data_IF_680823630526
#
_entry.id   IF_680823630526
#
_cell.length_a   1.000
_cell.length_b   1.000
_cell.length_c   1.000
_cell.angle_alpha   90.00
_cell.angle_beta   90.00
_cell.angle_gamma   90.00
#
_symmetry.space_group_name_H-M   'P 1'
#
loop_
_entity.id
_entity.type
_entity.pdbx_description
1 polymer ?
#
# COMPACT_ATOMS: atom_id res chain seq x y z
N UNK A 1 14.48 8.11 -4.16
CA UNK A 1 13.76 9.09 -2.78
C UNK A 1 15.04 8.76 -1.53
N UNK A 2 14.90 9.76 -1.02
CA UNK A 2 16.25 9.18 -0.07
C UNK A 2 15.33 8.59 1.56
N UNK A 3 15.24 7.45 1.34
CA UNK A 3 14.48 7.00 2.44
C UNK A 3 14.74 7.05 4.09
N UNK A 4 15.64 8.05 4.18
CA UNK A 4 15.93 8.65 5.24
C UNK A 4 15.28 9.22 6.05
N UNK A 5 14.46 10.13 5.01
CA UNK A 5 12.96 11.04 5.03
C UNK A 5 11.72 10.20 5.53
N UNK A 6 11.55 9.63 4.96
CA UNK A 6 10.17 8.37 5.22
C UNK A 6 10.35 8.04 7.09
N UNK A 7 12.01 7.06 7.01
CA UNK A 7 12.20 6.73 8.13
C UNK A 7 12.14 7.59 9.41
N UNK A 8 12.61 8.77 8.90
CA UNK A 8 12.50 9.99 9.82
C UNK A 8 11.04 9.94 10.67
N UNK A 9 10.15 10.10 9.51
CA UNK A 9 8.97 10.57 9.75
C UNK A 9 8.19 9.08 10.76
N UNK A 10 8.78 7.79 10.11
CA UNK A 10 7.88 7.01 10.97
C UNK A 10 8.54 6.64 12.96
N UNK A 11 9.92 7.02 12.39
CA UNK A 11 10.57 7.08 14.23
C UNK A 11 10.16 8.03 15.04
N UNK A 12 9.57 9.59 13.92
CA UNK A 12 8.60 10.15 15.02
C UNK A 12 7.69 9.87 15.18
N UNK A 13 6.61 9.52 14.42
CA UNK A 13 5.35 8.93 14.23
C UNK A 13 5.32 8.08 16.23
N UNK A 14 6.21 7.16 16.06
CA UNK A 14 6.83 6.10 16.71
C UNK A 14 6.93 6.91 18.23
N UNK A 15 8.01 8.15 18.26
CA UNK A 15 8.40 8.61 19.68
C UNK A 15 7.40 9.37 19.98
N UNK A 16 6.41 10.11 19.08
CA UNK A 16 5.74 11.43 19.60
C UNK A 16 4.17 10.74 19.72
N UNK A 17 4.15 9.42 19.06
CA UNK A 17 2.52 9.24 19.81
C UNK A 17 1.82 9.40 18.14
N UNK A 18 1.06 8.77 17.34
CA UNK A 18 0.47 8.71 16.52
C UNK A 18 -0.38 9.64 16.72
N UNK A 19 -1.17 9.72 17.91
CA UNK A 19 -2.51 10.54 18.07
C UNK A 19 -1.90 12.22 18.15
N UNK A 20 -0.67 12.34 18.23
CA UNK A 20 -0.28 13.77 18.16
C UNK A 20 0.20 13.88 16.73
N UNK A 21 0.50 13.33 16.26
CA UNK A 21 1.47 13.03 15.16
C UNK A 21 0.86 12.66 13.65
N UNK A 22 -0.23 12.01 13.77
CA UNK A 22 -0.98 12.11 12.50
C UNK A 22 -1.84 12.82 12.15
N UNK A 23 -3.06 13.75 13.09
CA UNK A 23 -3.50 14.90 12.89
C UNK A 23 -2.77 16.44 11.81
N UNK A 24 -1.29 16.31 12.55
CA UNK A 24 -0.29 17.41 12.17
C UNK A 24 0.07 17.02 10.68
N UNK A 25 0.19 15.93 10.55
CA UNK A 25 1.04 14.95 9.22
C UNK A 25 0.43 15.38 8.14
N UNK A 26 -1.32 14.62 8.31
CA UNK A 26 -1.98 14.08 7.36
C UNK A 26 -2.47 15.42 6.13
N UNK A 27 -2.77 16.39 6.91
CA UNK A 27 -2.83 17.75 5.73
C UNK A 27 -1.66 17.34 4.63
N UNK A 28 -0.58 17.79 4.92
CA UNK A 28 0.76 17.62 4.15
C UNK A 28 1.19 16.20 3.20
N UNK A 29 0.67 15.20 3.85
CA UNK A 29 0.09 14.04 3.20
C UNK A 29 -0.59 14.37 1.94
N UNK A 30 -2.27 14.66 1.99
CA UNK A 30 -3.10 14.99 1.48
C UNK A 30 -2.89 15.80 0.69
N UNK A 31 -1.92 16.98 0.50
CA UNK A 31 -1.70 17.62 -0.43
C UNK A 31 -0.58 17.03 -1.16
N UNK A 32 0.41 16.50 -0.76
CA UNK A 32 1.33 15.85 -1.41
C UNK A 32 0.62 14.84 -2.27
N UNK A 33 0.16 13.81 -2.02
CA UNK A 33 -0.85 12.50 -3.26
C UNK A 33 -1.94 13.40 -3.91
N UNK A 34 -2.26 14.42 -3.72
CA UNK A 34 -2.61 15.20 -5.14
C UNK A 34 -2.07 16.24 -5.84
N UNK A 35 -0.59 16.01 -5.68
CA UNK A 35 0.65 16.93 -6.51
C UNK A 35 0.51 16.37 -7.89
N UNK A 36 1.06 17.05 -8.76
CA UNK A 36 1.47 16.74 -10.40
C UNK A 36 2.58 15.70 -10.18
N UNK A 37 3.19 16.15 -9.27
CA UNK A 37 4.82 15.23 -8.99
C UNK A 37 4.56 13.89 -8.55
N UNK A 38 4.55 13.12 -9.12
CA UNK A 38 4.82 12.09 -8.72
C UNK A 38 5.86 11.23 -7.63
N UNK A 39 7.13 12.11 -7.51
CA UNK A 39 7.98 11.76 -6.35
C UNK A 39 7.17 12.02 -5.20
N UNK A 40 6.25 13.49 -5.24
CA UNK A 40 5.65 13.48 -3.86
C UNK A 40 4.20 12.94 -3.92
N UNK A 41 3.54 12.20 -4.52
CA UNK A 41 2.78 11.38 -4.54
C UNK A 41 3.55 9.81 -3.37
N UNK A 42 4.61 9.64 -4.40
CA UNK A 42 5.11 8.34 -4.06
C UNK A 42 5.78 8.72 -2.63
N UNK A 43 6.31 9.86 -2.05
CA UNK A 43 6.64 10.31 -0.95
C UNK A 43 5.38 9.88 0.20
N UNK A 44 4.23 10.87 -0.47
CA UNK A 44 2.37 10.71 0.58
C UNK A 44 2.49 8.83 0.57
N UNK A 45 2.40 8.01 -0.18
CA UNK A 45 1.87 6.96 -0.01
C UNK A 45 3.15 6.25 1.02
N UNK A 46 3.98 6.49 0.96
CA UNK A 46 5.63 5.49 1.36
C UNK A 46 5.30 6.23 2.75
N UNK A 47 4.81 7.42 3.31
CA UNK A 47 4.75 8.20 4.83
C UNK A 47 3.83 7.70 5.18
N UNK A 48 2.56 7.49 4.56
CA UNK A 48 1.38 6.65 4.87
C UNK A 48 1.52 5.30 5.05
N UNK A 49 1.79 4.44 4.37
CA UNK A 49 2.27 3.09 5.00
C UNK A 49 2.99 2.91 6.47
N UNK A 50 3.94 3.89 6.44
CA UNK A 50 4.67 3.54 7.47
C UNK A 50 3.97 3.76 9.19
N UNK A 51 3.37 5.52 8.95
CA UNK A 51 2.43 5.72 10.17
C UNK A 51 1.55 4.90 10.23
N UNK A 52 1.26 3.69 9.25
CA UNK A 52 0.25 3.31 9.29
C UNK A 52 0.28 2.08 11.35
N UNK A 53 1.81 1.58 10.95
CA UNK A 53 2.40 0.63 12.03
C UNK A 53 2.20 1.29 13.83
N UNK A 54 2.51 3.05 13.87
CA UNK A 54 2.39 3.18 14.93
C UNK A 54 1.25 4.29 15.62
N UNK A 55 0.07 4.06 14.49
CA UNK A 55 -1.23 4.84 14.56
C UNK A 55 -2.43 4.45 14.10
N UNK A 56 -3.06 3.29 14.37
CA UNK A 56 -4.12 2.09 14.17
C UNK A 56 -5.25 3.01 14.17
N UNK A 57 -5.83 3.34 15.82
CA UNK A 57 -6.47 3.59 16.09
C UNK A 57 -6.94 5.20 15.43
N UNK A 58 -6.08 5.83 15.23
CA UNK A 58 -6.83 7.32 14.35
C UNK A 58 -6.42 6.92 12.51
N UNK A 59 -5.68 6.13 12.50
CA UNK A 59 -5.99 5.44 10.56
C UNK A 59 -7.59 4.93 10.39
N UNK A 60 -7.47 3.79 11.46
CA UNK A 60 -8.91 3.42 11.07
C UNK A 60 -9.97 4.27 11.15
N UNK A 61 -9.69 5.60 12.04
CA UNK A 61 -11.08 6.62 11.26
C UNK A 61 -11.09 7.42 10.57
N UNK A 62 -9.91 6.89 9.58
CA UNK A 62 -9.96 8.14 8.37
C UNK A 62 -9.54 6.97 7.31
N UNK A 63 -9.72 5.51 7.67
CA UNK A 63 -9.81 4.51 6.36
C UNK A 63 -10.32 4.73 5.27
N UNK A 64 -11.97 5.20 5.56
CA UNK A 64 -12.88 5.74 4.57
C UNK A 64 -12.59 6.42 3.59
N UNK A 65 -11.61 8.20 3.81
CA UNK A 65 -11.32 8.88 3.35
C UNK A 65 -9.56 8.36 2.60
N UNK A 66 -8.93 7.66 3.16
CA UNK A 66 -7.93 7.35 2.77
C UNK A 66 -7.95 6.45 1.64
N UNK A 67 -8.48 5.55 1.76
CA UNK A 67 -8.24 4.09 1.36
C UNK A 67 -8.80 4.23 -0.23
N UNK A 68 -9.82 5.05 -0.74
CA UNK A 68 -10.03 5.35 -2.15
C UNK A 68 -9.30 6.11 -2.32
N UNK A 69 -8.79 6.96 -2.18
CA UNK A 69 -7.63 8.00 -2.61
C UNK A 69 -6.42 7.38 -2.83
N UNK A 70 -6.13 6.26 -2.21
CA UNK A 70 -4.78 5.05 -2.38
C UNK A 70 -5.13 4.44 -3.70
N UNK A 71 -6.17 3.88 -3.93
CA UNK A 71 -6.84 2.95 -4.33
C UNK A 71 -6.90 3.55 -6.01
N UNK A 72 -7.13 4.57 -5.85
CA UNK A 72 -7.18 5.65 -7.38
C UNK A 72 -5.89 5.94 -8.10
N UNK A 73 -4.20 5.52 -6.92
CA UNK A 73 -3.36 5.65 -7.31
C UNK A 73 -3.02 4.51 -8.04
N UNK A 74 -3.52 3.48 -7.79
CA UNK A 74 -3.04 2.24 -8.76
C UNK A 74 -3.88 1.79 -10.20
N UNK A 75 -5.12 2.83 -10.00
CA UNK A 75 -5.90 2.86 -11.65
C UNK A 75 -5.44 4.11 -12.30
N UNK A 76 -4.68 4.86 -12.21
CA UNK A 76 -4.97 5.74 -12.83
C UNK A 76 -3.48 5.73 -14.48
N UNK A 77 -4.56 6.09 -15.43
CA UNK A 77 -4.06 6.00 -16.78
C UNK A 77 -2.80 6.65 -17.25
N UNK A 78 -3.05 7.94 -16.80
CA UNK A 78 -2.60 8.89 -16.77
C UNK A 78 -0.93 9.50 -16.71
N UNK A 79 -0.12 8.27 -16.43
CA UNK A 79 1.19 8.88 -15.53
C UNK A 79 2.15 7.66 -16.44
N UNK A 80 3.60 8.34 -16.33
CA UNK A 80 4.31 8.21 -17.27
C UNK A 80 4.79 6.73 -16.52
N UNK A 81 5.30 5.79 -17.68
CA UNK A 81 4.79 4.29 -17.81
C UNK A 81 5.83 3.59 -16.67
N UNK A 82 6.90 4.13 -16.16
CA UNK A 82 8.08 3.68 -14.88
C UNK A 82 7.77 4.61 -14.02
N UNK A 83 7.22 5.86 -13.74
CA UNK A 83 6.93 6.31 -12.46
C UNK A 83 5.97 6.02 -12.16
N UNK A 84 4.83 5.59 -13.14
CA UNK A 84 3.85 5.10 -12.77
C UNK A 84 3.56 3.45 -12.38
N UNK A 85 4.93 2.67 -12.74
CA UNK A 85 4.84 0.95 -12.20
C UNK A 85 5.46 1.63 -10.68
N UNK A 86 6.48 2.47 -10.59
CA UNK A 86 6.51 2.02 -9.05
C UNK A 86 5.40 3.24 -7.94
N UNK A 87 4.81 4.08 -8.57
CA UNK A 87 4.02 4.74 -8.15
C UNK A 87 2.73 4.13 -7.42
N UNK A 88 2.28 3.02 -8.45
CA UNK A 88 1.37 1.52 -7.79
C UNK A 88 2.39 0.56 -6.77
N UNK A 89 3.21 0.39 -7.11
CA UNK A 89 4.10 -0.53 -6.23
C UNK A 89 4.08 -0.19 -4.86
N UNK A 90 4.13 1.08 -4.84
CA UNK A 90 4.17 2.08 -3.63
C UNK A 90 2.72 2.10 -3.04
N UNK A 91 1.39 2.33 -3.60
CA UNK A 91 0.22 1.84 -3.18
C UNK A 91 -0.30 0.99 -3.09
N UNK A 92 0.04 -0.03 -3.43
CA UNK A 92 -0.21 -1.96 -3.01
C UNK A 92 0.69 -1.88 -1.84
N UNK A 93 2.04 -1.74 -1.51
CA UNK A 93 2.42 -1.88 0.02
C UNK A 93 1.81 -0.69 1.03
N UNK A 94 1.18 0.60 0.58
CA UNK A 94 0.82 1.44 1.48
C UNK A 94 -0.89 0.84 2.13
N UNK A 95 -1.16 0.12 0.78
CA UNK A 95 -3.22 -0.36 1.69
C UNK A 95 -2.24 -1.43 2.34
N UNK A 96 -1.22 -2.69 1.87
CA UNK A 96 -1.27 -3.83 2.64
C UNK A 96 -0.65 -3.37 4.33
N UNK A 97 0.30 -2.19 4.02
CA UNK A 97 0.83 -1.85 5.53
C UNK A 97 -0.20 -1.54 6.14
N UNK A 98 -1.46 -0.94 5.99
CA UNK A 98 -2.64 0.06 6.38
C UNK A 98 -3.12 -1.72 6.98
N UNK A 99 -3.72 -2.27 5.86
CA UNK A 99 -4.77 -3.61 6.24
C UNK A 99 -3.68 -4.79 7.85
N UNK A 100 -2.53 -4.70 7.24
CA UNK A 100 -1.62 -5.13 8.41
C UNK A 100 -2.01 -4.14 10.25
N UNK A 101 -1.84 -2.76 10.08
CA UNK A 101 -2.00 -1.80 11.33
C UNK A 101 -3.49 -2.31 11.70
N UNK A 102 -4.13 -2.01 10.88
CA UNK A 102 -5.67 -1.89 11.45
C UNK A 102 -6.32 -3.16 11.94
N UNK A 103 -5.64 -4.45 11.60
CA UNK A 103 -6.00 -5.99 11.28
C UNK A 103 -7.57 -6.03 10.75
N UNK A 104 -7.34 -7.89 10.74
CA UNK A 104 -8.46 -8.54 10.21
C UNK A 104 -10.27 -7.31 10.33
N UNK A 105 -10.44 -7.25 11.12
CA UNK A 105 -12.19 -7.14 11.45
C UNK A 105 -12.14 -6.00 11.01
N UNK A 106 -11.20 -4.93 11.18
CA UNK A 106 -11.63 -3.56 10.05
C UNK A 106 -10.97 -3.60 8.66
N UNK A 107 -10.08 -4.24 8.46
CA UNK A 107 -9.97 -4.29 6.56
C UNK A 107 -10.39 -5.32 6.33
N UNK A 108 -11.08 -6.54 6.64
CA UNK A 108 -12.11 -7.22 5.76
C UNK A 108 -12.94 -6.96 4.80
N UNK A 109 -13.69 -5.74 5.18
CA UNK A 109 -14.81 -4.86 4.22
C UNK A 109 -14.07 -4.71 2.63
N UNK A 110 -12.93 -4.05 2.99
CA UNK A 110 -12.18 -3.27 2.09
C UNK A 110 -11.16 -4.18 0.67
N UNK A 111 -11.07 -5.56 1.91
CA UNK A 111 -9.80 -6.89 1.58
C UNK A 111 -10.32 -6.96 -0.06
N UNK A 112 -11.63 -7.28 -0.21
CA UNK A 112 -11.88 -7.52 -1.40
C UNK A 112 -11.66 -6.71 -2.40
N UNK A 113 -12.16 -5.69 -2.12
CA UNK A 113 -12.44 -4.11 -3.69
C UNK A 113 -10.19 -4.24 -3.84
N UNK A 114 -9.38 -4.25 -2.72
CA UNK A 114 -8.17 -4.09 -2.80
C UNK A 114 -7.80 -5.24 -3.84
N UNK A 115 -7.92 -6.51 -3.22
CA UNK A 115 -7.24 -7.66 -3.94
C UNK A 115 -8.34 -7.77 -5.41
N UNK A 116 -8.77 -7.46 -6.10
CA UNK A 116 -9.50 -7.56 -6.90
C UNK A 116 -9.10 -6.44 -8.13
N UNK A 117 -8.18 -5.21 -7.43
CA UNK A 117 -7.55 -4.06 -8.02
C UNK A 117 -6.42 -5.08 -8.23
N UNK A 118 -5.99 -5.10 -7.08
CA UNK A 118 -4.36 -5.64 -7.49
C UNK A 118 -4.26 -7.26 -8.53
N UNK A 119 -5.39 -8.23 -8.39
CA UNK A 119 -5.44 -9.19 -9.35
C UNK A 119 -5.87 -9.10 -10.79
N UNK A 120 -6.81 -8.05 -10.76
CA UNK A 120 -7.35 -7.51 -11.88
C UNK A 120 -5.84 -6.47 -13.15
N UNK A 121 -4.72 -5.89 -12.56
CA UNK A 121 -4.09 -5.66 -13.63
C UNK A 121 -2.79 -6.62 -13.60
N UNK A 122 -3.07 -6.72 -15.75
CA UNK A 122 -1.95 -7.56 -16.28
C UNK A 122 -0.73 -6.89 -15.82
N UNK A 123 0.65 -7.29 -14.12
CA UNK A 123 1.47 -7.24 -14.09
C UNK A 123 2.53 -7.97 -15.19
N UNK A 124 3.50 -7.70 -15.83
CA UNK A 124 4.95 -7.81 -16.72
C UNK A 124 5.45 -8.81 -15.49
N UNK A 125 5.14 -10.24 -15.69
CA UNK A 125 5.58 -11.19 -15.25
C UNK A 125 7.42 -11.07 -14.39
N UNK A 126 8.26 -10.14 -15.29
CA UNK A 126 9.57 -9.73 -14.79
C UNK A 126 9.71 -8.71 -13.83
N UNK A 127 8.79 -7.86 -13.41
CA UNK A 127 8.97 -6.48 -12.92
C UNK A 127 8.73 -5.95 -11.74
N UNK A 128 9.56 -4.73 -11.71
CA UNK A 128 9.36 -4.08 -10.13
C UNK A 128 8.04 -4.44 -9.82
N UNK A 129 6.96 -4.29 -10.31
CA UNK A 129 5.35 -4.30 -9.68
C UNK A 129 5.11 -6.07 -9.30
N UNK A 130 5.40 -6.87 -10.18
CA UNK A 130 5.54 -8.09 -9.73
C UNK A 130 5.88 -8.38 -8.21
N UNK A 131 7.11 -7.80 -7.93
CA UNK A 131 7.82 -8.06 -6.42
C UNK A 131 6.74 -7.23 -5.66
N UNK A 132 6.31 -5.67 -5.82
CA UNK A 132 5.14 -5.23 -4.95
C UNK A 132 3.72 -5.94 -4.90
N UNK A 133 3.27 -6.51 -5.84
CA UNK A 133 1.84 -7.50 -5.94
C UNK A 133 2.25 -8.66 -4.68
N UNK A 134 3.62 -9.34 -5.35
CA UNK A 134 3.94 -10.53 -4.13
C UNK A 134 3.86 -10.29 -2.78
N UNK A 135 4.88 -8.99 -2.59
CA UNK A 135 4.77 -8.36 -1.17
C UNK A 135 3.35 -8.11 -0.39
N UNK A 136 2.50 -7.34 -1.59
CA UNK A 136 1.54 -6.89 -0.74
C UNK A 136 0.56 -8.16 -0.71
N UNK A 137 0.23 -9.30 -1.54
CA UNK A 137 -0.38 -10.38 -1.25
C UNK A 137 -0.13 -11.09 0.10
N UNK A 138 1.06 -11.20 0.55
CA UNK A 138 2.03 -12.35 1.47
C UNK A 138 1.38 -11.34 2.35
N UNK A 139 1.26 -9.93 3.05
CA UNK A 139 0.78 -9.06 3.80
C UNK A 139 -0.14 -9.15 4.02
N UNK A 140 -1.29 -9.05 3.38
CA UNK A 140 -2.67 -9.00 2.91
C UNK A 140 -3.41 -10.85 3.24
N UNK A 141 -2.55 -11.72 3.05
CA UNK A 141 -2.79 -13.42 3.58
C UNK A 141 -2.69 -13.38 5.11
N UNK A 142 -1.69 -12.28 5.42
CA UNK A 142 -1.56 -12.84 7.24
C UNK A 142 -2.34 -12.22 8.05
N UNK A 143 -2.96 -10.92 6.96
CA UNK A 143 -4.16 -10.64 7.36
C UNK A 143 -5.40 -11.09 8.01
N UNK A 144 -6.23 -11.71 6.89
CA UNK A 144 -7.17 -12.15 6.23
C UNK A 144 -7.05 -13.76 6.88
N UNK A 145 -5.81 -14.43 6.87
CA UNK A 145 -5.75 -15.76 7.01
C UNK A 145 -6.80 -16.95 6.66
N UNK A 146 -6.94 -17.49 6.95
CA UNK A 146 -8.55 -18.64 6.26
C UNK A 146 -9.41 -17.89 5.26
N UNK A 147 -9.68 -16.53 5.20
CA UNK A 147 -10.39 -15.57 4.74
C UNK A 147 -9.53 -15.42 2.78
N UNK A 148 -8.30 -15.68 3.10
CA UNK A 148 -7.77 -15.77 1.88
C UNK A 148 -7.64 -16.58 1.07
N UNK A 149 -8.54 -18.14 1.17
CA UNK A 149 -8.38 -18.87 0.67
C UNK A 149 -8.88 -18.61 -1.10
N UNK A 150 -9.89 -18.02 -0.65
CA UNK A 150 -10.18 -17.78 -2.44
C UNK A 150 -9.68 -16.85 -3.31
N UNK A 151 -8.56 -16.34 -3.16
CA UNK A 151 -7.50 -15.83 -3.68
C UNK A 151 -6.92 -16.34 -4.25
N UNK A 152 -6.25 -17.75 -3.26
CA UNK A 152 -5.20 -18.88 -3.87
C UNK A 152 -5.09 -19.11 -5.17
N UNK A 153 -6.21 -19.77 -5.77
CA UNK A 153 -6.48 -19.84 -6.93
C UNK A 153 -5.45 -18.95 -8.59
N UNK A 154 -5.71 -18.08 -8.03
CA UNK A 154 -5.13 -16.98 -8.66
C UNK A 154 -3.58 -16.36 -8.68
N UNK A 155 -3.19 -16.50 -7.28
CA UNK A 155 -1.70 -16.02 -6.61
C UNK A 155 -0.97 -17.09 -6.97
N UNK A 156 -1.53 -18.18 -6.60
CA UNK A 156 -0.33 -19.52 -6.53
C UNK A 156 0.30 -19.77 -7.76
N UNK A 157 -0.48 -19.89 -9.08
CA UNK A 157 -0.03 -19.77 -10.62
C UNK A 157 1.15 -18.66 -10.28
N UNK A 158 0.87 -17.26 -10.36
CA UNK A 158 1.70 -16.32 -10.80
C UNK A 158 3.00 -16.16 -9.82
N UNK A 159 2.85 -16.79 -8.12
CA UNK A 159 4.52 -16.90 -7.04
C UNK A 159 5.16 -18.40 -7.67
N UNK A 160 4.08 -19.66 -8.47
CA UNK A 160 5.21 -20.70 -9.05
C UNK A 160 6.08 -20.28 -9.97
N UNK A 161 5.24 -19.22 -11.12
CA UNK A 161 6.05 -18.79 -12.22
C UNK A 161 7.11 -18.22 -12.31
N UNK A 162 7.00 -16.74 -10.81
CA UNK A 162 7.74 -16.16 -10.50
C UNK A 162 9.39 -17.04 -9.85
N UNK A 163 8.84 -17.65 -9.07
CA UNK A 163 10.04 -19.06 -8.11
C UNK A 163 11.01 -19.52 -9.22
N UNK A 164 10.05 -19.80 -10.41
CA UNK A 164 10.89 -20.95 -11.63
C UNK A 164 11.80 -19.87 -12.52
N UNK A 165 11.50 -18.32 -12.39
CA UNK A 165 12.70 -17.57 -13.11
C UNK A 165 13.45 -17.29 -12.34
N UNK A 166 14.99 -17.18 -13.27
CA UNK A 166 16.11 -17.47 -12.78
C UNK A 166 16.79 -16.38 -11.82
N UNK A 167 17.06 -16.88 -10.58
CA UNK A 167 18.08 -15.79 -9.83
C UNK A 167 18.93 -14.68 -10.87
#
# INVERSE_FOLDING_TARGET
MCDAGAVAIDRVAHSVGGKVFVPLILPFVAQYLEDVTWQRQHAALYALGLMAEGSKDHLFQALDVWLPRILAKLQDPNNHPRSYALLRGKAMECVALIGQAVGKHAFLTDAKAVMDILLCHDTDDSGVEMQYLTQACVRIASVLQEDFVTYLPLIVPKLLHQAATKP
#
